data_IF_043785554307
#
_entry.id   IF_043785554307
#
_cell.length_a   1.000
_cell.length_b   1.000
_cell.length_c   1.000
_cell.angle_alpha   90.00
_cell.angle_beta   90.00
_cell.angle_gamma   90.00
#
_symmetry.space_group_name_H-M   'P 1'
#
loop_
_entity.id
_entity.type
_entity.pdbx_description
1 polymer ?
#
# COMPACT_ATOMS: atom_id res chain seq x y z
N UNK A 1 3.52 25.56 6.48
CA UNK A 1 3.99 24.34 6.83
C UNK A 1 2.68 23.58 7.19
N UNK A 2 2.48 22.95 6.49
CA UNK A 2 1.39 21.77 6.69
C UNK A 2 1.71 21.01 8.01
N UNK A 3 1.39 21.45 9.40
CA UNK A 3 1.75 20.13 10.31
C UNK A 3 0.28 19.32 10.39
N UNK A 4 0.24 17.94 9.64
CA UNK A 4 -0.68 16.90 9.89
C UNK A 4 -1.00 16.98 10.72
N UNK A 5 -2.25 16.55 11.02
CA UNK A 5 -2.90 16.45 12.59
C UNK A 5 -2.50 15.03 13.27
N UNK A 6 -2.73 14.85 14.34
CA UNK A 6 -2.33 13.63 14.90
C UNK A 6 -3.09 12.65 14.50
N UNK A 7 -4.37 12.56 14.34
CA UNK A 7 -5.12 11.62 13.59
C UNK A 7 -5.00 11.53 12.20
N UNK A 8 -4.48 12.13 11.09
CA UNK A 8 -4.17 11.60 9.82
C UNK A 8 -2.59 11.27 9.76
N UNK A 9 -1.70 11.60 10.61
CA UNK A 9 0.14 10.89 11.08
C UNK A 9 -0.62 9.41 11.53
N UNK A 10 -1.58 9.23 12.33
CA UNK A 10 -2.16 7.75 12.91
C UNK A 10 -2.95 7.32 11.67
N UNK A 11 -3.34 7.50 10.69
CA UNK A 11 -3.83 6.95 10.24
C UNK A 11 -2.62 6.26 8.60
N UNK A 12 -1.98 7.32 8.72
CA UNK A 12 -0.86 7.49 7.35
C UNK A 12 -0.13 6.05 8.38
N UNK A 13 -0.05 6.31 9.42
CA UNK A 13 0.90 4.99 10.35
C UNK A 13 0.55 3.81 9.90
N UNK A 14 -0.95 3.51 10.33
CA UNK A 14 -1.68 2.54 9.97
C UNK A 14 -1.50 1.47 8.46
N UNK A 15 -1.66 2.65 7.52
CA UNK A 15 -1.52 2.43 5.86
C UNK A 15 -0.15 2.07 5.60
N UNK A 16 0.94 2.37 6.28
CA UNK A 16 2.56 1.70 6.21
C UNK A 16 2.40 0.80 6.84
N UNK A 17 1.70 0.41 8.26
CA UNK A 17 2.09 -0.65 8.30
C UNK A 17 1.32 -1.87 7.45
N UNK A 18 -0.12 -1.68 7.31
CA UNK A 18 -0.79 -2.86 6.73
C UNK A 18 0.13 -2.91 5.35
N UNK A 19 0.38 -1.70 4.06
CA UNK A 19 1.48 -2.02 2.76
C UNK A 19 2.32 -3.06 3.28
N UNK A 20 3.36 -2.63 4.39
CA UNK A 20 4.46 -3.45 4.71
C UNK A 20 4.14 -4.87 4.83
N UNK A 21 3.21 -5.44 6.05
CA UNK A 21 3.15 -6.37 5.92
C UNK A 21 2.17 -7.73 4.56
N UNK A 22 1.46 -6.74 3.78
CA UNK A 22 0.71 -7.03 2.90
C UNK A 22 2.12 -7.35 2.08
N UNK A 23 2.94 -6.41 1.42
CA UNK A 23 4.23 -6.55 0.17
C UNK A 23 5.04 -7.39 0.96
N UNK A 24 5.51 -7.13 2.06
CA UNK A 24 6.23 -8.31 2.49
C UNK A 24 5.77 -10.19 2.07
N UNK A 25 4.20 -10.13 2.66
CA UNK A 25 4.31 -11.61 2.59
C UNK A 25 3.66 -12.17 0.96
N UNK A 26 4.08 -10.86 0.23
CA UNK A 26 4.03 -11.17 -1.30
C UNK A 26 5.04 -11.37 -2.14
N UNK A 27 6.05 -10.83 -1.55
CA UNK A 27 7.25 -10.51 -2.49
C UNK A 27 8.60 -11.12 -1.46
N UNK A 28 8.58 -11.27 -0.39
CA UNK A 28 9.38 -12.12 0.42
C UNK A 28 9.13 -13.56 0.95
N UNK A 29 9.55 -14.28 -0.75
CA UNK A 29 9.27 -15.96 -0.55
C UNK A 29 10.38 -16.95 0.30
N UNK A 30 11.67 -15.90 -0.82
CA UNK A 30 12.80 -17.25 -0.21
C UNK A 30 13.44 -16.88 0.80
N UNK A 31 14.60 -16.91 1.07
CA UNK A 31 15.52 -16.90 2.18
C UNK A 31 15.90 -15.61 2.85
N UNK A 32 15.32 -15.24 3.78
CA UNK A 32 15.92 -13.90 4.37
C UNK A 32 17.17 -13.42 4.24
N UNK A 33 17.83 -12.54 3.77
CA UNK A 33 19.00 -12.15 3.76
C UNK A 33 19.45 -10.78 4.10
N UNK A 34 20.58 -10.15 4.28
CA UNK A 34 20.77 -8.83 4.76
C UNK A 34 20.25 -7.61 3.39
N UNK A 35 19.73 -8.18 2.66
CA UNK A 35 19.55 -7.02 1.30
C UNK A 35 18.76 -8.10 0.56
N UNK A 36 17.94 -7.12 0.21
CA UNK A 36 16.60 -7.67 -0.82
C UNK A 36 17.20 -7.73 -2.16
N UNK A 37 17.35 -9.16 -2.91
CA UNK A 37 17.40 -9.50 -4.10
C UNK A 37 16.80 -7.90 -5.00
N UNK A 38 17.68 -8.11 -6.71
CA UNK A 38 16.73 -7.31 -7.12
C UNK A 38 15.16 -7.43 -7.45
N UNK A 39 14.84 -8.70 -7.85
CA UNK A 39 13.52 -8.85 -7.79
C UNK A 39 12.40 -8.51 -7.06
N UNK A 40 13.11 -8.81 -5.27
CA UNK A 40 12.12 -8.76 -4.44
C UNK A 40 12.29 -7.09 -4.13
N UNK A 41 13.53 -5.99 -4.44
CA UNK A 41 12.97 -5.09 -4.60
C UNK A 41 11.93 -4.30 -5.14
N UNK A 42 12.38 -5.00 -6.52
CA UNK A 42 11.12 -4.54 -7.84
C UNK A 42 9.83 -5.20 -7.46
N UNK A 43 9.91 -6.13 -6.80
CA UNK A 43 8.33 -6.50 -6.37
C UNK A 43 8.11 -5.32 -5.52
N UNK A 44 8.58 -5.45 -4.57
CA UNK A 44 7.88 -4.39 -2.93
C UNK A 44 7.62 -3.13 -3.69
N UNK A 45 8.32 -2.22 -4.50
CA UNK A 45 8.13 -1.39 -5.19
C UNK A 45 6.47 -1.63 -6.05
N UNK A 46 6.18 -2.77 -7.31
CA UNK A 46 5.26 -2.31 -7.76
C UNK A 46 3.93 -2.86 -6.64
N UNK A 47 4.18 -3.61 -5.98
CA UNK A 47 3.60 -3.99 -4.70
C UNK A 47 2.63 -2.55 -4.15
N UNK A 48 3.15 -1.98 -3.68
CA UNK A 48 2.78 -0.81 -2.82
C UNK A 48 2.23 -0.18 -4.32
N UNK A 49 2.96 0.19 -5.51
CA UNK A 49 2.06 1.06 -6.73
C UNK A 49 0.46 0.44 -7.09
N UNK A 50 0.54 -0.99 -7.01
CA UNK A 50 -0.62 -1.89 -7.58
C UNK A 50 -1.57 -1.66 -6.51
N UNK A 51 -1.56 -1.60 -5.54
CA UNK A 51 -2.43 -1.39 -3.90
C UNK A 51 -3.22 -0.50 -4.18
N UNK A 52 -2.27 0.46 -4.11
CA UNK A 52 -2.74 1.82 -3.83
C UNK A 52 -3.53 2.23 -5.42
N UNK A 53 -3.19 2.36 -6.89
CA UNK A 53 -4.04 1.82 -7.69
C UNK A 53 -5.11 1.20 -7.93
N UNK A 54 -4.97 0.37 -7.27
CA UNK A 54 -6.22 -0.94 -7.35
C UNK A 54 -7.76 -0.38 -6.35
N UNK A 55 -7.03 0.20 -5.01
CA UNK A 55 -7.61 0.84 -3.88
C UNK A 55 -8.42 1.91 -4.92
N UNK A 56 -7.80 2.84 -5.07
CA UNK A 56 -8.15 3.98 -5.48
C UNK A 56 -9.44 3.80 -6.86
N UNK A 57 -9.19 2.54 -7.58
CA UNK A 57 -9.90 2.22 -8.93
C UNK A 57 -11.55 1.77 -8.29
N UNK A 58 -11.32 1.13 -6.91
CA UNK A 58 -12.03 0.42 -6.44
C UNK A 58 -13.12 1.55 -5.57
N UNK A 59 -12.38 2.33 -4.96
CA UNK A 59 -13.50 3.72 -4.37
C UNK A 59 -14.19 4.09 -5.57
N UNK A 60 -13.32 4.93 -6.97
CA UNK A 60 -14.39 5.53 -7.52
C UNK A 60 -15.07 4.77 -8.24
N UNK A 61 -15.16 3.20 -8.54
CA UNK A 61 -16.36 2.60 -8.76
C UNK A 61 -17.36 2.47 -8.08
N UNK A 62 -17.14 2.56 -6.48
CA UNK A 62 -18.00 2.30 -5.48
C UNK A 62 -19.04 4.15 -5.78
N UNK A 63 -17.75 4.78 -5.71
CA UNK A 63 -18.72 6.03 -5.77
C UNK A 63 -19.80 6.46 -6.90
N UNK A 64 -18.86 5.45 -8.28
CA UNK A 64 -19.93 6.13 -9.35
C UNK A 64 -21.14 5.22 -9.07
N UNK A 65 -20.95 4.06 -8.30
CA UNK A 65 -22.83 3.27 -7.93
C UNK A 65 -23.55 3.99 -7.16
N UNK A 66 -22.70 4.51 -6.17
CA UNK A 66 -23.16 5.44 -5.25
C UNK A 66 -24.60 7.08 -5.83
N UNK A 67 -23.73 7.32 -6.71
CA UNK A 67 -24.49 8.62 -7.78
C UNK A 67 -25.39 8.27 -8.42
N UNK A 68 -26.28 6.49 -8.71
CA UNK A 68 -27.03 6.35 -9.40
C UNK A 68 -28.60 5.45 -8.22
N UNK A 69 -28.01 6.10 -7.02
CA UNK A 69 -29.33 5.61 -6.25
C UNK A 69 -29.49 6.61 -5.76
#
# INVERSE_FOLDING_TARGET
MLRPNRQAKAKLQASIHELTNTCWNTCITGSISSKFSKSEAQCLENCVDRFLDSSLYIVRQIEAQKQQL
#
